data_IF_629523629177
#
_entry.id   IF_629523629177
#
_cell.length_a   1.000
_cell.length_b   1.000
_cell.length_c   1.000
_cell.angle_alpha   90.00
_cell.angle_beta   90.00
_cell.angle_gamma   90.00
#
_symmetry.space_group_name_H-M   'P 1'
#
loop_
_entity.id
_entity.type
_entity.pdbx_description
1 polymer ?
#
# COMPACT_ATOMS: atom_id res chain seq x y z
N UNK A 1 3.98 -19.78 -2.64
CA UNK A 1 3.55 -18.63 -3.42
C UNK A 1 4.64 -17.90 -4.01
N UNK A 2 4.95 -17.02 -5.51
CA UNK A 2 5.57 -16.02 -5.63
C UNK A 2 4.57 -14.58 -5.82
N UNK A 3 6.00 -13.05 -5.72
CA UNK A 3 5.79 -12.18 -5.67
C UNK A 3 4.71 -11.75 -6.82
N UNK A 4 4.22 -10.12 -7.06
CA UNK A 4 3.51 -10.22 -8.40
C UNK A 4 4.30 -10.02 -9.79
N UNK A 5 3.46 -10.55 -10.74
CA UNK A 5 4.45 -11.13 -12.16
C UNK A 5 3.30 -10.71 -13.14
N UNK A 6 3.80 -10.89 -14.41
CA UNK A 6 3.38 -10.94 -15.58
C UNK A 6 2.13 -12.06 -15.52
N UNK A 7 2.44 -13.17 -15.03
CA UNK A 7 1.04 -14.34 -14.89
C UNK A 7 0.03 -14.13 -14.03
N UNK A 8 0.32 -13.50 -12.77
CA UNK A 8 -0.99 -12.54 -12.33
C UNK A 8 -1.81 -11.74 -13.04
N UNK A 9 -1.31 -10.86 -13.82
CA UNK A 9 -1.62 -9.80 -14.49
C UNK A 9 -3.04 -10.62 -15.99
N UNK A 10 -2.19 -12.30 -16.53
CA UNK A 10 -2.73 -12.63 -16.96
C UNK A 10 -3.98 -13.84 -16.24
N UNK A 11 -3.74 -14.14 -15.25
CA UNK A 11 -4.68 -14.54 -14.19
C UNK A 11 -5.86 -13.53 -13.97
N UNK A 12 -6.01 -12.64 -13.98
CA UNK A 12 -6.39 -11.15 -13.31
C UNK A 12 -7.70 -11.08 -15.06
N UNK A 13 -6.81 -11.06 -15.95
CA UNK A 13 -7.91 -11.12 -17.30
C UNK A 13 -8.55 -12.21 -17.63
N UNK A 14 -8.29 -13.76 -17.23
CA UNK A 14 -8.72 -14.96 -17.26
C UNK A 14 -9.62 -15.24 -16.46
N UNK A 15 -9.75 -14.76 -15.06
CA UNK A 15 -10.05 -14.56 -14.33
C UNK A 15 -11.98 -13.82 -14.39
N UNK A 16 -11.72 -12.29 -15.20
CA UNK A 16 -12.48 -11.36 -15.12
C UNK A 16 -13.46 -11.83 -16.46
N UNK A 17 -12.98 -12.48 -17.45
CA UNK A 17 -13.86 -12.71 -18.36
C UNK A 17 -14.83 -13.73 -18.18
N UNK A 18 -15.30 -13.91 -16.99
CA UNK A 18 -16.34 -14.63 -16.84
C UNK A 18 -17.08 -14.06 -16.30
N UNK A 19 -16.65 -12.49 -15.99
CA UNK A 19 -17.91 -12.06 -15.31
C UNK A 19 -17.81 -9.78 -15.94
N UNK A 20 -17.00 -10.02 -17.02
CA UNK A 20 -16.77 -8.50 -17.57
C UNK A 20 -17.24 -9.15 -19.40
N UNK A 21 -17.12 -7.85 -20.23
CA UNK A 21 -16.94 -7.86 -21.26
C UNK A 21 -15.56 -7.37 -21.53
N UNK A 22 -15.15 -7.99 -23.15
CA UNK A 22 -13.75 -7.27 -23.21
C UNK A 22 -13.73 -5.93 -23.63
N UNK A 23 -14.71 -5.07 -23.58
CA UNK A 23 -15.17 -3.42 -24.02
C UNK A 23 -14.99 -3.32 -22.38
N UNK A 24 -15.50 -3.59 -21.22
CA UNK A 24 -14.83 -3.38 -19.85
C UNK A 24 -13.24 -3.58 -19.25
N UNK A 25 -12.65 -4.26 -19.82
CA UNK A 25 -11.37 -5.02 -19.88
C UNK A 25 -10.14 -4.17 -20.54
N UNK A 26 -10.28 -3.58 -21.88
CA UNK A 26 -9.30 -3.08 -23.03
C UNK A 26 -10.21 -2.23 -23.26
N UNK A 27 -9.04 -0.78 -24.04
CA UNK A 27 -9.53 -0.07 -24.89
C UNK A 27 -9.24 -0.58 -26.08
N UNK A 28 -10.25 -0.26 -27.02
CA UNK A 28 -10.44 -0.49 -28.12
C UNK A 28 -9.50 0.97 -29.40
N UNK A 29 -8.37 0.89 -30.11
CA UNK A 29 -8.06 1.50 -30.75
C UNK A 29 -8.68 1.55 -32.16
N UNK A 30 -8.40 2.67 -32.68
CA UNK A 30 -8.64 3.61 -33.88
C UNK A 30 -8.28 2.21 -35.17
N UNK A 31 -7.59 1.49 -35.16
CA UNK A 31 -6.78 0.47 -35.82
C UNK A 31 -7.43 -1.11 -35.41
N UNK A 32 -8.77 -1.05 -34.39
CA UNK A 32 -9.46 -2.34 -34.51
C UNK A 32 -8.52 -3.43 -32.91
N UNK A 33 -7.29 -2.85 -32.65
CA UNK A 33 -7.09 -3.53 -31.55
C UNK A 33 -7.60 -3.33 -30.58
N UNK A 34 -7.67 -4.35 -29.29
CA UNK A 34 -7.81 -4.09 -27.65
C UNK A 34 -6.53 -4.29 -27.00
N UNK A 35 -6.78 -3.42 -26.08
CA UNK A 35 -5.50 -3.19 -25.55
C UNK A 35 -5.75 -2.23 -24.33
N UNK A 36 -4.67 -3.29 -23.24
CA UNK A 36 -4.60 -2.56 -21.82
C UNK A 36 -4.43 -1.37 -21.45
N UNK A 37 -3.77 -0.65 -21.98
CA UNK A 37 -3.18 0.58 -21.86
C UNK A 37 -2.87 1.30 -23.61
N UNK A 38 -3.54 2.54 -23.95
CA UNK A 38 -3.24 3.24 -24.76
C UNK A 38 -1.52 3.58 -25.11
N UNK A 39 -1.21 2.86 -26.29
CA UNK A 39 0.40 2.55 -26.48
C UNK A 39 1.03 3.96 -26.21
N UNK A 40 2.37 4.23 -26.11
CA UNK A 40 2.95 5.29 -25.86
C UNK A 40 2.93 5.97 -27.55
N UNK A 41 2.77 7.26 -27.70
CA UNK A 41 2.76 7.74 -29.13
C UNK A 41 1.01 7.90 -29.60
N UNK A 42 0.24 7.16 -29.11
CA UNK A 42 -1.19 7.12 -29.72
C UNK A 42 -1.99 8.32 -29.79
N UNK A 43 -2.44 8.63 -30.62
CA UNK A 43 -2.65 10.00 -30.82
C UNK A 43 -4.46 10.19 -31.45
N UNK A 44 -4.90 8.92 -31.60
CA UNK A 44 -6.64 9.05 -31.75
C UNK A 44 -7.30 9.66 -30.32
N UNK A 45 -8.89 8.85 -30.49
CA UNK A 45 -9.00 9.87 -29.51
C UNK A 45 -9.49 8.75 -28.35
N UNK A 46 -9.21 9.11 -26.84
CA UNK A 46 -9.18 8.36 -26.13
C UNK A 46 -10.53 8.30 -24.92
N UNK A 47 -10.78 6.65 -24.73
CA UNK A 47 -11.69 6.85 -23.56
C UNK A 47 -11.28 6.66 -22.22
N UNK A 48 -11.41 6.43 -20.97
CA UNK A 48 -11.44 6.36 -20.01
C UNK A 48 -12.19 4.75 -19.40
N UNK A 49 -11.52 3.73 -18.63
CA UNK A 49 -11.78 2.56 -18.31
C UNK A 49 -11.99 2.28 -17.40
N UNK A 50 -13.08 2.90 -16.41
CA UNK A 50 -13.15 2.83 -15.12
C UNK A 50 -13.21 1.62 -14.50
N UNK A 51 -14.48 0.69 -15.00
CA UNK A 51 -15.02 -0.76 -14.86
C UNK A 51 -13.29 -1.51 -14.42
N UNK A 52 -12.61 -1.94 -15.03
CA UNK A 52 -11.44 -2.62 -14.83
C UNK A 52 -10.27 -1.81 -13.51
N UNK A 53 -10.69 -0.51 -13.90
CA UNK A 53 -9.51 0.39 -12.40
C UNK A 53 -9.85 -0.38 -11.24
N UNK A 54 -11.53 -0.75 -11.16
CA UNK A 54 -11.89 -1.26 -9.46
C UNK A 54 -11.87 -2.72 -10.02
N UNK A 55 -12.07 -3.42 -10.90
CA UNK A 55 -11.77 -4.76 -10.75
C UNK A 55 -10.47 -4.98 -10.44
N UNK A 56 -9.44 -4.57 -10.99
CA UNK A 56 -7.66 -5.13 -10.68
C UNK A 56 -7.42 -4.01 -9.21
N UNK A 57 -7.90 -3.60 -8.71
CA UNK A 57 -8.18 -2.92 -7.68
C UNK A 57 -8.85 -4.50 -7.00
N UNK A 58 -9.81 -4.30 -6.49
CA UNK A 58 -10.17 -5.61 -6.23
C UNK A 58 -9.84 -6.69 -6.31
N UNK A 59 -8.84 -7.49 -6.73
CA UNK A 59 -8.29 -8.35 -7.26
C UNK A 59 -7.17 -8.38 -6.23
N UNK A 60 -5.95 -7.36 -6.77
CA UNK A 60 -4.86 -7.22 -6.04
C UNK A 60 -4.98 -7.07 -4.47
N UNK A 61 -6.24 -6.70 -4.18
CA UNK A 61 -6.31 -6.43 -2.15
C UNK A 61 -6.73 -7.80 -2.44
N UNK A 62 -7.52 -9.15 -2.64
CA UNK A 62 -7.48 -10.15 -2.19
C UNK A 62 -6.15 -10.89 -2.45
N UNK A 63 -5.73 -10.70 -4.11
CA UNK A 63 -4.21 -11.40 -3.69
C UNK A 63 -3.20 -10.72 -3.00
N UNK A 64 -3.15 -10.21 -2.29
CA UNK A 64 -2.22 -9.56 -1.25
C UNK A 64 -2.59 -10.07 0.75
N UNK A 65 -3.86 -10.38 0.62
CA UNK A 65 -5.03 -10.96 1.76
C UNK A 65 -4.16 -12.48 1.00
N UNK A 66 -4.20 -13.20 0.24
CA UNK A 66 -3.89 -14.73 -0.10
C UNK A 66 -2.47 -14.72 0.00
N UNK A 67 -1.62 -13.51 -0.46
CA UNK A 67 -0.62 -13.52 -0.21
C UNK A 67 0.37 -13.60 1.22
N UNK A 68 -0.55 -12.64 2.15
CA UNK A 68 0.39 -12.66 3.71
C UNK A 68 -0.52 -13.63 4.36
N UNK A 69 -1.45 -14.11 4.20
CA UNK A 69 -2.46 -15.38 4.89
C UNK A 69 -1.44 -16.76 4.45
N UNK A 70 -0.47 -16.50 3.55
CA UNK A 70 0.10 -17.80 2.94
C UNK A 70 1.72 -17.64 3.79
N UNK A 71 1.92 -16.62 4.09
CA UNK A 71 3.28 -16.05 4.88
C UNK A 71 3.32 -16.08 6.46
N UNK A 72 2.21 -15.90 6.76
CA UNK A 72 2.01 -16.23 8.43
C UNK A 72 2.08 -16.94 8.87
N UNK A 73 2.78 -17.82 9.77
CA UNK A 73 2.50 -18.92 10.13
C UNK A 73 2.35 -18.75 11.77
N UNK A 74 1.62 -17.57 12.12
CA UNK A 74 1.15 -17.59 13.70
C UNK A 74 0.03 -17.88 13.70
N UNK A 75 -0.43 -18.89 14.35
CA UNK A 75 -2.14 -19.29 15.07
C UNK A 75 -2.78 -18.27 15.20
N UNK A 76 -2.12 -17.33 15.97
CA UNK A 76 -2.36 -16.09 16.73
C UNK A 76 -3.15 -14.76 15.89
N UNK A 77 -2.76 -14.77 14.32
CA UNK A 77 -2.50 -13.64 13.01
C UNK A 77 -3.71 -14.25 12.22
N UNK A 78 -4.54 -13.33 11.93
CA UNK A 78 -5.57 -13.08 11.22
C UNK A 78 -5.25 -11.99 9.97
N UNK A 79 -5.29 -12.40 8.99
CA UNK A 79 -5.52 -11.20 7.43
C UNK A 79 -6.73 -11.40 7.05
N UNK A 80 -7.17 -10.34 7.66
CA UNK A 80 -8.77 -9.45 7.19
C UNK A 80 -8.45 -8.21 6.17
N UNK A 81 -9.15 -8.37 5.41
CA UNK A 81 -9.79 -8.02 3.98
C UNK A 81 -10.50 -7.25 4.41
N UNK A 82 -10.54 -5.81 3.75
CA UNK A 82 -11.89 -4.98 4.15
C UNK A 82 -12.16 -4.80 5.73
N UNK A 83 -11.32 -4.64 6.27
CA UNK A 83 -11.61 -3.94 8.10
C UNK A 83 -12.38 -2.62 8.48
N UNK A 84 -13.36 -2.85 9.51
CA UNK A 84 -13.15 -1.47 10.28
C UNK A 84 -12.95 -1.28 11.16
N UNK A 85 -12.16 -0.04 11.65
CA UNK A 85 -11.71 0.28 12.88
C UNK A 85 -12.26 1.27 13.25
N UNK A 86 -13.95 1.87 13.97
CA UNK A 86 -14.66 3.18 13.74
C UNK A 86 -13.65 4.34 14.79
N UNK A 87 -13.01 3.34 15.81
CA UNK A 87 -11.98 3.90 17.36
C UNK A 87 -11.24 4.83 16.78
N UNK A 88 -10.69 4.33 15.21
CA UNK A 88 -9.71 5.63 14.57
C UNK A 88 -9.83 5.99 13.22
N UNK A 89 -11.21 6.03 13.01
CA UNK A 89 -11.96 6.81 11.69
C UNK A 89 -11.70 5.97 10.69
N UNK A 90 -11.52 4.37 10.70
CA UNK A 90 -11.94 3.31 9.86
C UNK A 90 -13.20 3.02 9.70
N UNK A 91 -13.94 3.19 8.91
CA UNK A 91 -15.75 2.82 8.85
C UNK A 91 -15.86 1.94 7.58
N UNK A 92 -17.19 1.87 7.49
CA UNK A 92 -17.68 0.99 6.50
C UNK A 92 -17.82 1.80 5.03
N UNK A 93 -17.21 3.00 4.98
CA UNK A 93 -17.49 3.81 4.01
C UNK A 93 -15.96 3.86 3.50
N UNK A 94 -15.05 3.46 4.14
CA UNK A 94 -13.93 3.61 3.82
C UNK A 94 -13.14 2.68 4.68
N UNK A 95 -13.08 0.98 4.28
CA UNK A 95 -12.51 0.07 5.75
C UNK A 95 -11.00 0.54 5.26
N UNK A 96 -10.35 -0.40 5.78
CA UNK A 96 -8.84 -0.64 5.71
C UNK A 96 -8.66 -1.69 4.46
N UNK A 97 -7.98 -1.83 3.47
CA UNK A 97 -7.82 -2.83 2.40
C UNK A 97 -7.46 -3.82 3.16
N UNK A 98 -6.26 -4.01 4.09
CA UNK A 98 -6.18 -5.21 4.73
C UNK A 98 -5.70 -4.73 5.99
N UNK A 99 -5.61 -5.65 6.89
CA UNK A 99 -5.41 -5.35 8.49
C UNK A 99 -5.02 -7.28 9.10
N UNK A 100 -3.68 -6.72 9.32
CA UNK A 100 -2.92 -8.32 10.29
C UNK A 100 -3.92 -7.88 12.05
N UNK A 101 -4.67 -8.67 12.64
CA UNK A 101 -5.27 -8.79 13.50
C UNK A 101 -4.74 -9.81 14.55
N UNK A 102 -5.22 -9.64 15.92
CA UNK A 102 -4.94 -11.03 16.96
C UNK A 102 -6.59 -11.16 16.93
N UNK A 103 -7.72 -10.90 16.36
CA UNK A 103 -8.67 -11.23 16.26
C UNK A 103 -9.70 -11.50 14.98
N UNK A 104 -9.73 -12.26 14.65
CA UNK A 104 -10.95 -12.78 13.60
C UNK A 104 -12.20 -12.51 13.32
N UNK A 105 -12.17 -11.28 12.66
CA UNK A 105 -13.37 -9.94 12.78
C UNK A 105 -13.51 -8.87 12.03
N UNK A 106 -14.25 -8.32 10.95
CA UNK A 106 -14.33 -7.60 10.13
C UNK A 106 -14.57 -6.11 11.06
N UNK A 107 -15.05 -6.33 12.24
CA UNK A 107 -15.09 -4.20 12.82
C UNK A 107 -13.93 -4.74 14.47
N UNK A 108 -12.71 -4.26 14.56
CA UNK A 108 -11.86 -4.53 14.92
C UNK A 108 -11.67 -3.12 16.11
N UNK A 109 -10.95 -3.49 17.43
CA UNK A 109 -10.78 -2.57 18.07
C UNK A 109 -9.40 -2.20 17.67
N UNK A 110 -8.97 -0.78 18.12
CA UNK A 110 -7.45 -0.53 18.05
C UNK A 110 -6.31 -1.25 18.56
N UNK A 111 -6.40 -2.10 19.90
CA UNK A 111 -5.59 -3.28 20.40
C UNK A 111 -6.09 -4.47 19.58
N UNK A 112 -6.84 -5.13 18.83
CA UNK A 112 -6.56 -6.14 18.52
C UNK A 112 -5.79 -5.66 16.78
N UNK A 113 -5.46 -4.58 16.69
CA UNK A 113 -4.57 -4.47 15.16
C UNK A 113 -3.51 -4.20 15.17
N UNK A 114 -2.61 -5.47 14.48
CA UNK A 114 -1.31 -5.37 14.76
C UNK A 114 -0.25 -4.55 13.41
N UNK A 115 -0.77 -4.54 12.38
CA UNK A 115 -0.60 -4.08 10.91
C UNK A 115 -2.02 -2.78 10.67
N UNK A 116 -1.78 -1.75 9.37
CA UNK A 116 -2.49 -2.14 8.53
C UNK A 116 -2.01 -1.81 6.96
N UNK A 117 -2.56 -1.94 6.20
CA UNK A 117 -2.57 -2.12 4.39
C UNK A 117 -2.93 -1.56 3.92
N UNK A 118 -2.53 -0.07 3.13
CA UNK A 118 -3.06 0.34 1.89
C UNK A 118 -2.50 -0.11 0.78
N UNK A 119 -3.73 -0.63 -0.46
CA UNK A 119 -3.38 -1.44 -1.44
C UNK A 119 -3.18 -0.67 -2.02
N UNK A 120 -2.69 -0.02 -3.46
CA UNK A 120 -2.13 0.70 -4.32
C UNK A 120 -1.35 0.14 -5.63
N UNK A 121 -1.85 -1.10 -5.59
CA UNK A 121 -1.64 -2.05 -6.76
C UNK A 121 -2.20 -1.75 -8.13
N UNK A 122 -1.90 -2.04 -9.05
CA UNK A 122 -2.41 -2.19 -10.88
C UNK A 122 -2.20 -3.32 -11.63
N UNK A 123 -2.48 -3.15 -13.15
CA UNK A 123 -1.90 -2.93 -14.02
C UNK A 123 -0.22 -2.70 -14.32
N UNK A 124 0.64 -3.21 -14.42
CA UNK A 124 1.85 -3.08 -14.81
C UNK A 124 1.88 -2.63 -16.07
N UNK A 125 1.89 -3.76 -16.86
CA UNK A 125 2.42 -4.16 -18.04
C UNK A 125 1.11 -3.59 -18.75
N UNK A 126 1.86 -3.42 -20.69
CA UNK A 126 0.51 -3.54 -21.32
C UNK A 126 0.38 -4.82 -21.87
N UNK A 127 -1.39 -5.06 -22.23
CA UNK A 127 -1.11 -6.18 -22.70
C UNK A 127 -2.29 -6.27 -24.05
N UNK A 128 -2.42 -7.01 -25.01
CA UNK A 128 -3.31 -6.73 -26.26
C UNK A 128 -4.05 -7.89 -25.92
N UNK A 129 -5.29 -7.89 -26.06
CA UNK A 129 -6.11 -8.97 -26.29
C UNK A 129 -6.75 -9.16 -27.68
N UNK A 130 -6.80 -10.72 -27.95
CA UNK A 130 -6.56 -11.64 -29.42
C UNK A 130 -7.73 -12.08 -29.09
N UNK A 131 -9.01 -11.46 -29.98
CA UNK A 131 -10.12 -12.12 -29.67
C UNK A 131 -10.37 -13.25 -30.71
N UNK A 132 -9.43 -13.59 -31.56
CA UNK A 132 -9.45 -14.66 -32.22
C UNK A 132 -9.22 -15.93 -31.29
N UNK A 133 -8.38 -15.79 -30.54
CA UNK A 133 -7.93 -17.10 -29.44
C UNK A 133 -8.31 -17.46 -28.20
N UNK A 134 -8.84 -15.53 -27.98
CA UNK A 134 -9.23 -15.69 -26.28
C UNK A 134 -8.11 -15.14 -25.07
N UNK A 135 -7.58 -15.05 -26.51
CA UNK A 135 -5.92 -15.19 -25.71
C UNK A 135 -5.14 -13.40 -24.78
N UNK A 136 -4.61 -13.14 -24.25
CA UNK A 136 -3.91 -12.25 -23.55
C UNK A 136 -2.22 -12.27 -23.90
N UNK A 137 -1.78 -11.02 -24.94
CA UNK A 137 -0.71 -11.14 -24.69
C UNK A 137 0.29 -10.10 -24.69
N UNK A 138 1.10 -9.87 -24.15
CA UNK A 138 2.02 -8.76 -23.72
C UNK A 138 2.74 -7.73 -24.32
N UNK A 139 2.45 -6.84 -24.32
CA UNK A 139 2.88 -5.26 -25.55
C UNK A 139 3.60 -4.82 -24.92
N UNK A 140 4.50 -4.52 -23.58
CA UNK A 140 5.25 -4.02 -23.63
C UNK A 140 5.11 -3.48 -21.70
N UNK A 141 6.02 -3.01 -20.97
CA UNK A 141 6.11 -2.37 -19.53
C UNK A 141 5.57 -1.11 -19.55
N UNK A 142 5.10 -0.73 -18.27
CA UNK A 142 4.98 0.50 -17.96
C UNK A 142 5.68 1.30 -18.55
N UNK A 143 6.44 1.71 -19.16
CA UNK A 143 7.55 2.85 -20.22
C UNK A 143 6.82 2.89 -21.19
N UNK A 144 6.02 2.11 -21.84
CA UNK A 144 5.78 1.88 -23.59
C UNK A 144 4.28 2.22 -23.31
N UNK A 145 3.51 2.72 -22.55
CA UNK A 145 1.99 2.68 -22.66
C UNK A 145 1.50 3.81 -21.56
N UNK A 146 0.40 4.77 -21.91
CA UNK A 146 0.21 5.93 -21.55
C UNK A 146 -0.02 5.54 -20.07
N UNK A 147 -0.97 4.53 -19.89
CA UNK A 147 -1.74 4.52 -18.45
C UNK A 147 -0.13 4.68 -17.46
N UNK A 148 -0.30 4.79 -16.12
CA UNK A 148 0.31 4.86 -15.27
C UNK A 148 0.30 4.05 -13.91
N UNK A 149 1.24 2.99 -13.47
CA UNK A 149 0.55 1.88 -12.53
C UNK A 149 0.18 2.96 -11.12
N UNK A 150 -0.60 2.23 -10.44
CA UNK A 150 -0.82 2.97 -9.21
C UNK A 150 -0.04 3.76 -8.70
N UNK A 151 0.88 3.37 -8.11
CA UNK A 151 2.03 3.44 -7.70
C UNK A 151 3.07 4.46 -7.85
N UNK A 152 2.64 4.45 -9.23
CA UNK A 152 3.50 5.71 -9.95
C UNK A 152 2.68 7.41 -10.21
N UNK A 153 1.68 6.89 -9.50
CA UNK A 153 0.78 8.12 -9.77
C UNK A 153 0.66 9.05 -8.31
N UNK A 154 0.79 10.23 -8.88
CA UNK A 154 0.68 11.38 -7.47
C UNK A 154 -0.86 11.13 -6.91
N UNK A 155 -1.96 11.36 -7.87
CA UNK A 155 -3.02 11.61 -6.52
C UNK A 155 -3.72 10.58 -6.06
N UNK A 156 -3.03 8.93 -6.68
CA UNK A 156 -3.22 7.38 -6.08
C UNK A 156 -1.64 7.33 -4.94
N UNK A 157 -1.16 7.97 -4.50
CA UNK A 157 -0.28 7.98 -3.82
C UNK A 157 -0.50 9.35 -2.50
N UNK A 158 -1.14 10.01 -2.92
CA UNK A 158 -1.45 11.49 -1.98
C UNK A 158 -2.96 10.82 -1.50
N UNK A 159 -3.57 10.42 -1.83
CA UNK A 159 -5.08 9.36 -1.27
C UNK A 159 -4.49 8.96 -0.32
N UNK A 160 -3.09 7.83 -0.68
CA UNK A 160 -3.03 6.48 0.51
C UNK A 160 -2.17 7.61 1.83
N UNK A 161 -1.66 8.11 1.13
CA UNK A 161 -0.75 9.52 2.51
C UNK A 161 -2.18 9.82 3.22
N UNK A 162 -3.32 10.68 2.62
CA UNK A 162 -4.11 11.24 3.50
C UNK A 162 -4.92 10.54 4.39
N UNK A 163 -5.27 8.90 3.83
CA UNK A 163 -5.90 8.18 4.73
C UNK A 163 -5.14 7.59 5.89
N UNK A 164 -3.69 7.81 6.03
CA UNK A 164 -2.76 7.44 6.86
C UNK A 164 -2.73 8.45 8.18
N UNK A 165 -2.31 9.82 7.51
CA UNK A 165 -2.72 10.68 8.00
C UNK A 165 -3.75 11.05 9.06
N UNK A 166 -5.03 11.00 8.79
CA UNK A 166 -6.28 10.45 9.06
C UNK A 166 -6.58 9.24 10.03
N UNK A 167 -5.92 8.59 9.84
CA UNK A 167 -5.87 7.20 10.98
C UNK A 167 -4.62 7.79 12.26
N UNK A 168 -3.81 8.75 11.97
CA UNK A 168 -2.90 9.03 12.66
C UNK A 168 -2.97 10.23 14.05
N UNK A 169 -4.54 10.79 12.55
CA UNK A 169 -4.90 12.04 14.11
C UNK A 169 -5.95 11.85 14.63
N UNK A 170 -6.58 10.94 14.29
CA UNK A 170 -8.21 10.22 14.74
C UNK A 170 -7.88 10.07 16.38
N UNK A 171 -6.91 9.25 16.77
CA UNK A 171 -6.91 8.91 18.25
C UNK A 171 -5.74 8.34 18.55
N UNK A 172 -5.11 8.73 19.98
CA UNK A 172 -3.87 8.43 20.27
C UNK A 172 -4.03 6.71 19.98
N UNK A 173 -5.17 5.59 20.11
CA UNK A 173 -4.81 4.54 19.89
C UNK A 173 -4.35 4.02 18.35
N UNK A 174 -4.55 4.70 17.98
CA UNK A 174 -3.65 4.44 16.56
C UNK A 174 -2.06 4.68 16.72
N UNK A 175 -1.42 5.29 17.19
CA UNK A 175 -0.44 5.65 17.71
C UNK A 175 0.74 4.31 17.56
N UNK A 176 0.54 3.15 18.13
CA UNK A 176 1.30 2.01 17.81
C UNK A 176 0.75 1.31 16.74
N UNK A 177 -0.02 1.73 15.88
CA UNK A 177 -0.37 0.91 14.49
C UNK A 177 0.44 1.35 13.69
N UNK A 178 1.33 0.54 12.96
CA UNK A 178 2.07 0.58 11.94
C UNK A 178 1.26 0.70 10.55
N UNK A 179 1.81 1.67 9.73
CA UNK A 179 0.67 2.17 8.65
C UNK A 179 1.95 1.41 7.32
N UNK A 180 1.24 0.76 5.89
CA UNK A 180 2.33 0.34 5.10
C UNK A 180 1.39 0.49 3.94
N UNK A 181 1.95 1.25 2.73
CA UNK A 181 1.23 1.29 1.45
C UNK A 181 2.05 0.11 0.63
N UNK A 182 1.05 -0.69 0.23
CA UNK A 182 1.63 -1.49 -0.49
C UNK A 182 1.43 -1.37 -2.17
N UNK A 183 2.26 -1.32 -3.20
CA UNK A 183 2.46 -1.10 -4.79
C UNK A 183 3.03 -2.41 -5.17
N UNK A 184 2.96 -2.25 -6.96
CA UNK A 184 3.39 -3.49 -7.51
C UNK A 184 4.85 -2.58 -8.61
N UNK A 185 4.76 -1.32 -8.43
CA UNK A 185 5.76 -0.36 -9.38
C UNK A 185 7.12 0.49 -8.80
N UNK A 186 7.57 0.56 -9.33
CA UNK A 186 8.71 1.98 -8.57
C UNK A 186 8.12 2.93 -8.20
N UNK A 187 8.83 4.06 -7.18
CA UNK A 187 7.94 5.11 -6.90
C UNK A 187 9.46 6.27 -7.54
N UNK A 188 8.58 7.19 -7.61
CA UNK A 188 9.18 8.93 -8.14
C UNK A 188 10.94 8.75 -7.19
N UNK A 189 11.46 9.84 -7.82
CA UNK A 189 12.37 10.65 -7.26
C UNK A 189 11.56 11.11 -6.07
N UNK A 190 10.90 11.69 -6.45
CA UNK A 190 10.25 12.83 -5.71
C UNK A 190 9.13 12.14 -4.41
N UNK A 191 8.89 11.08 -4.69
CA UNK A 191 8.27 10.27 -4.06
C UNK A 191 9.03 9.24 -2.58
N UNK A 192 10.16 9.00 -3.93
CA UNK A 192 10.85 8.40 -2.55
C UNK A 192 11.72 9.46 -1.45
N UNK A 193 11.84 10.51 -1.88
CA UNK A 193 12.12 11.80 -0.29
C UNK A 193 11.13 11.88 0.51
N UNK A 194 9.61 11.93 -0.21
CA UNK A 194 8.48 11.72 0.43
C UNK A 194 8.23 10.54 1.56
N UNK A 195 8.78 9.29 0.90
CA UNK A 195 8.28 8.05 1.74
C UNK A 195 9.27 8.44 2.92
N UNK A 196 10.73 8.66 2.37
CA UNK A 196 11.67 8.74 3.61
C UNK A 196 11.20 9.87 4.53
N UNK A 197 10.72 10.91 4.70
CA UNK A 197 10.24 11.60 5.75
C UNK A 197 8.90 11.12 6.16
N UNK A 198 8.00 10.50 5.17
CA UNK A 198 7.07 9.71 6.12
C UNK A 198 7.36 8.80 6.87
N UNK A 199 8.31 7.96 7.08
CA UNK A 199 8.74 7.01 7.79
C UNK A 199 9.31 7.66 9.14
N UNK A 200 10.35 8.69 8.35
CA UNK A 200 11.01 9.31 9.49
C UNK A 200 10.02 9.82 10.80
N UNK A 201 9.28 10.16 10.40
CA UNK A 201 8.46 11.43 11.42
C UNK A 201 7.14 10.43 11.57
N UNK A 202 7.50 9.10 11.42
CA UNK A 202 6.30 7.94 11.90
C UNK A 202 4.60 7.67 11.58
N UNK A 203 4.73 8.32 10.44
CA UNK A 203 3.26 8.78 9.59
C UNK A 203 3.36 7.55 9.35
N UNK A 204 3.76 6.93 8.22
CA UNK A 204 3.81 5.50 7.09
C UNK A 204 4.93 5.20 7.62
N UNK A 205 4.95 3.48 8.00
CA UNK A 205 6.15 3.42 8.44
C UNK A 205 7.24 2.55 6.76
N UNK A 206 6.23 2.53 5.47
CA UNK A 206 7.06 2.28 4.43
C UNK A 206 6.16 1.99 3.22
N UNK A 207 6.34 2.30 2.28
CA UNK A 207 6.03 2.07 0.81
C UNK A 207 6.85 0.97 0.59
N UNK A 208 6.02 -0.19 0.14
CA UNK A 208 6.93 -1.51 -0.35
C UNK A 208 6.02 -2.47 -1.93
N UNK A 209 6.77 -2.16 -2.86
CA UNK A 209 6.53 -2.62 -3.90
C UNK A 209 6.78 -4.18 -4.02
N UNK A 210 5.88 -4.95 -3.99
CA UNK A 210 6.07 -6.60 -4.33
C UNK A 210 5.65 -6.90 -5.75
N UNK A 211 6.37 -5.92 -6.64
CA UNK A 211 6.68 -6.56 -7.85
C UNK A 211 8.53 -6.27 -8.33
N UNK A 212 9.11 -7.49 -8.42
CA UNK A 212 10.28 -7.68 -8.00
C UNK A 212 11.05 -7.06 -9.59
N UNK A 213 9.94 -7.43 -10.57
CA UNK A 213 10.95 -7.09 -11.97
C UNK A 213 9.46 -6.41 -12.94
N UNK A 214 9.63 -5.23 -12.60
CA UNK A 214 8.14 -4.11 -13.34
C UNK A 214 8.42 -3.78 -14.29
N UNK A 215 10.30 -3.67 -15.13
CA UNK A 215 10.20 -3.81 -16.16
C UNK A 215 10.75 -4.72 -17.12
N UNK A 216 10.58 -5.24 -18.43
CA UNK A 216 10.90 -5.95 -19.34
C UNK A 216 12.30 -6.08 -19.10
N UNK A 217 13.43 -5.05 -19.12
CA UNK A 217 14.73 -4.56 -19.66
C UNK A 217 14.87 -4.13 -18.11
N UNK A 218 16.51 -4.25 -17.57
CA UNK A 218 16.82 -3.51 -16.54
C UNK A 218 16.13 -3.41 -15.19
N UNK A 219 16.67 -2.72 -14.47
CA UNK A 219 16.34 -2.49 -13.04
C UNK A 219 15.68 -1.40 -12.27
N UNK A 220 14.85 -1.56 -11.45
CA UNK A 220 14.22 -0.04 -10.61
C UNK A 220 14.95 -0.02 -9.43
N UNK A 221 14.71 1.00 -8.61
CA UNK A 221 15.18 1.20 -7.74
C UNK A 221 14.74 0.05 -6.16
N UNK A 222 15.64 -0.24 -6.06
CA UNK A 222 15.43 -1.41 -4.84
C UNK A 222 14.97 -0.68 -3.52
N UNK A 223 15.74 0.23 -3.23
CA UNK A 223 14.96 1.26 -2.01
C UNK A 223 15.19 2.79 -2.01
N UNK A 224 14.75 3.51 -1.16
CA UNK A 224 15.39 5.05 -0.80
C UNK A 224 16.27 5.33 -0.10
N UNK A 225 16.84 6.25 -0.02
CA UNK A 225 18.04 6.41 1.44
C UNK A 225 17.87 6.05 2.63
N UNK A 226 16.23 6.65 3.41
CA UNK A 226 16.06 6.23 4.58
C UNK A 226 14.77 4.59 4.55
N UNK A 227 15.02 3.74 3.50
CA UNK A 227 14.33 2.56 3.49
C UNK A 227 12.96 3.28 3.42
N UNK A 228 12.03 4.33 3.04
CA UNK A 228 11.20 4.63 2.93
C UNK A 228 10.17 3.74 2.10
N UNK A 229 10.87 4.24 1.03
CA UNK A 229 10.56 2.39 -0.45
C UNK A 229 11.51 1.63 -0.13
N UNK A 230 10.45 0.34 -0.30
CA UNK A 230 11.47 -1.19 -0.80
C UNK A 230 10.52 -1.52 -1.63
N UNK A 231 11.50 -2.31 -2.44
CA UNK A 231 11.20 -3.42 -3.46
C UNK A 231 11.63 -4.63 -2.93
N UNK A 232 10.32 -5.44 -2.70
CA UNK A 232 10.68 -6.69 -2.47
C UNK A 232 11.12 -7.83 -3.36
N UNK A 233 11.62 -8.33 -3.85
CA UNK A 233 12.29 -9.00 -4.57
C UNK A 233 11.98 -11.06 -4.79
N UNK A 234 11.39 -11.26 -3.67
CA UNK A 234 11.00 -12.60 -2.70
C UNK A 234 10.16 -12.23 -2.02
N UNK A 235 9.35 -13.50 -1.79
CA UNK A 235 8.13 -13.98 -0.52
C UNK A 235 9.40 -13.24 1.01
N UNK A 236 10.00 -14.09 1.14
CA UNK A 236 11.28 -14.28 2.52
C UNK A 236 11.83 -12.82 2.96
N UNK A 237 12.06 -12.36 1.85
CA UNK A 237 12.79 -10.48 2.30
C UNK A 237 11.36 -9.72 2.32
N UNK A 238 9.99 -10.37 1.72
CA UNK A 238 8.57 -9.11 2.76
C UNK A 238 8.61 -9.82 4.21
N UNK A 239 8.68 -11.26 4.48
CA UNK A 239 8.29 -12.02 5.89
C UNK A 239 9.01 -11.18 6.37
N UNK A 240 10.69 -11.43 6.06
CA UNK A 240 12.02 -10.88 6.77
C UNK A 240 11.15 -9.55 7.25
N UNK A 241 11.14 -8.32 6.32
CA UNK A 241 10.73 -6.99 6.79
C UNK A 241 9.32 -6.84 7.60
N UNK A 242 8.21 -7.82 7.50
CA UNK A 242 7.37 -8.20 8.48
C UNK A 242 7.73 -8.38 9.83
N UNK A 243 8.54 -9.53 9.73
CA UNK A 243 8.64 -9.91 11.09
C UNK A 243 9.46 -8.94 11.87
N UNK A 244 11.30 -7.71 11.28
CA UNK A 244 11.61 -6.85 11.60
C UNK A 244 10.82 -5.67 11.83
N UNK A 245 9.26 -5.26 11.63
CA UNK A 245 8.59 -4.42 12.01
C UNK A 245 7.54 -4.70 13.11
N UNK A 246 7.41 -6.17 13.65
CA UNK A 246 6.63 -6.57 14.49
C UNK A 246 7.44 -6.41 15.86
N UNK A 247 8.71 -6.75 15.50
CA UNK A 247 9.44 -6.68 16.77
C UNK A 247 9.76 -4.90 17.12
N UNK A 248 9.52 -4.21 16.75
CA UNK A 248 9.47 -2.70 16.73
C UNK A 248 8.17 -2.18 17.58
N UNK A 249 8.67 -1.40 19.04
CA UNK A 249 7.76 -1.08 19.83
C UNK A 249 7.58 0.94 19.88
N UNK A 250 7.58 1.05 18.37
CA UNK A 250 7.51 2.50 18.34
C UNK A 250 5.99 3.18 18.60
N UNK A 251 5.99 4.61 18.82
CA UNK A 251 5.32 5.22 19.12
C UNK A 251 4.97 6.37 18.16
N UNK A 252 3.99 6.29 17.47
CA UNK A 252 3.79 8.14 16.78
C UNK A 252 3.13 9.26 17.55
N UNK A 253 3.95 10.09 17.40
CA UNK A 253 3.38 11.51 18.56
C UNK A 253 3.57 12.71 17.11
N UNK A 254 2.61 13.29 17.67
CA UNK A 254 2.50 14.64 16.92
C UNK A 254 1.72 15.65 17.39
N UNK A 255 2.30 17.11 17.25
CA UNK A 255 1.73 18.22 18.09
C UNK A 255 2.13 19.42 17.38
N UNK A 256 1.46 21.02 17.93
CA UNK A 256 2.33 21.86 17.89
C UNK A 256 2.59 22.56 19.16
N UNK A 257 3.85 22.39 19.97
CA UNK A 257 3.85 23.27 21.08
C UNK A 257 5.26 24.02 21.16
N UNK A 258 5.06 25.12 21.78
CA UNK A 258 6.06 26.08 21.77
C UNK A 258 7.74 25.34 22.05
N UNK A 259 8.29 26.00 22.46
CA UNK A 259 9.59 25.51 23.05
C UNK A 259 9.68 25.45 24.04
N UNK A 260 9.08 26.26 25.00
CA UNK A 260 9.52 26.65 26.11
C UNK A 260 8.52 25.74 27.30
N UNK A 261 6.80 25.27 26.52
CA UNK A 261 5.92 24.77 27.02
C UNK A 261 7.24 22.79 26.76
N UNK A 262 7.42 22.53 25.47
CA UNK A 262 7.92 21.57 25.41
C UNK A 262 9.31 21.26 26.66
N UNK A 263 9.95 22.37 27.15
CA UNK A 263 10.76 22.12 27.38
C UNK A 263 10.16 21.95 29.29
N UNK A 264 9.27 22.46 29.59
CA UNK A 264 8.88 22.15 30.99
C UNK A 264 8.19 20.56 30.69
N UNK A 265 7.55 19.87 29.80
CA UNK A 265 7.38 19.18 29.54
C UNK A 265 8.22 17.36 30.01
N UNK A 266 9.67 17.69 29.23
CA UNK A 266 10.65 17.39 29.31
C UNK A 266 11.20 17.18 30.67
N UNK A 267 11.00 18.53 31.19
CA UNK A 267 11.50 18.32 32.51
C UNK A 267 10.38 17.62 33.40
N UNK A 268 9.20 17.67 33.81
CA UNK A 268 8.47 16.63 34.16
C UNK A 268 8.60 15.22 33.81
N UNK A 269 8.70 15.18 32.22
CA UNK A 269 9.45 13.65 32.15
C UNK A 269 10.01 13.04 32.92
N UNK A 270 11.23 14.12 33.14
CA UNK A 270 12.90 13.32 33.60
C UNK A 270 12.73 12.90 35.00
N UNK A 271 11.65 12.84 35.67
CA UNK A 271 11.15 12.86 37.16
C UNK A 271 10.92 11.57 37.14
N UNK A 272 10.72 10.71 36.20
CA UNK A 272 10.17 9.39 36.30
C UNK A 272 11.94 8.34 36.39
N UNK A 273 11.75 6.84 36.81
CA UNK A 273 12.84 6.32 37.15
C UNK A 273 13.52 5.42 35.86
N UNK A 274 13.38 5.19 35.17
CA UNK A 274 13.33 4.21 33.93
C UNK A 274 13.25 5.49 32.29
N UNK A 275 14.42 5.45 31.76
CA UNK A 275 13.92 5.87 30.39
C UNK A 275 12.26 5.68 30.13
N UNK A 276 12.47 4.51 29.48
CA UNK A 276 10.41 3.75 29.22
C UNK A 276 9.97 4.63 29.83
N UNK A 277 9.51 4.28 31.26
CA UNK A 277 9.02 5.76 31.91
C UNK A 277 9.00 7.15 31.67
N UNK A 278 10.20 7.67 31.44
CA UNK A 278 10.19 8.82 30.98
C UNK A 278 9.77 9.34 29.64
N UNK A 279 9.81 8.23 29.08
CA UNK A 279 9.05 8.41 27.31
C UNK A 279 7.91 8.14 27.58
N UNK A 280 7.46 7.07 27.74
CA UNK A 280 5.68 6.64 28.35
C UNK A 280 5.24 8.15 28.99
N UNK A 281 5.77 9.16 29.96
CA UNK A 281 5.35 9.94 30.51
C UNK A 281 5.23 11.65 29.17
N UNK A 282 6.08 11.78 29.14
CA UNK A 282 6.53 12.64 28.02
C UNK A 282 5.30 12.11 26.81
N UNK A 283 5.05 11.28 26.47
CA UNK A 283 3.69 11.04 25.13
C UNK A 283 2.43 11.67 26.59
N UNK A 284 2.06 10.84 27.25
CA UNK A 284 0.82 11.39 28.46
C UNK A 284 0.74 13.02 27.94
N UNK A 285 1.83 13.47 29.04
CA UNK A 285 2.21 14.84 28.53
C UNK A 285 1.29 15.64 27.46
N UNK A 286 2.32 15.56 26.15
CA UNK A 286 2.05 15.99 24.88
C UNK A 286 0.71 15.21 24.47
N UNK A 287 -0.42 15.08 24.91
CA UNK A 287 -1.55 14.43 24.89
C UNK A 287 -2.28 15.05 25.31
N UNK A 288 -2.39 15.66 26.71
CA UNK A 288 -3.12 16.39 27.40
C UNK A 288 -2.61 18.15 27.78
N UNK A 289 -1.77 18.64 26.76
CA UNK A 289 -1.23 19.50 26.44
C UNK A 289 -2.50 20.16 25.04
#
# INVERSE_FOLDING_TARGET
>A
MRLWNKNQEKLFFDKSKNFATYEQLFYRTDDGRYVSYWPKGYSGAKSTLQARNSLIGNYTEKWVCDLLNFMLDDEELFVIQQAQIPAIGITHRSPADIVISKANKKVLMPDEVKLIFEVKMSLVWNWQYDETTGHVREIGDYRTHQGRPSFTRSDSILKAIGKCIDIRVSNVRASKIPLIVLGNAPLSNGFCKKADYLKTSGIIQGFWSLNPFPLNHGNTRKRSHKNGFIRMDNVDELNMTLNQLFKQELNFFSGMESPQRLGQLIEIANREKTYQEKGLKFLNLLKGS
#
